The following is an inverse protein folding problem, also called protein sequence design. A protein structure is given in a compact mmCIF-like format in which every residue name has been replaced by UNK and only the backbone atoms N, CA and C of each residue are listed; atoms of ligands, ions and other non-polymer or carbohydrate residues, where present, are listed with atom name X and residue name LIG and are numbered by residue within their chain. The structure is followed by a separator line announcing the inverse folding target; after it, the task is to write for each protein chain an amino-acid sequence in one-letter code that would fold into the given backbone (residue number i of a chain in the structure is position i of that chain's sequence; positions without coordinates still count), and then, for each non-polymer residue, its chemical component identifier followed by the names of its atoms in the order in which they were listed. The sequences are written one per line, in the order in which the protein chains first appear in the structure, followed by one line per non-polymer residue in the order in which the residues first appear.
data_IF_427833645929
#
_entry.id   IF_427833645929
#
_cell.length_a   1.000
_cell.length_b   1.000
_cell.length_c   1.000
_cell.angle_alpha   90.00
_cell.angle_beta   90.00
_cell.angle_gamma   90.00
#
_symmetry.space_group_name_H-M   'P 1'
#
loop_
_entity.id
_entity.type
_entity.pdbx_description
1 polymer ?
#
# COMPACT_ATOMS: atom_id res chain seq x y z
N UNK A 1 53.77 33.40 30.54
CA UNK A 1 52.28 32.36 30.29
C UNK A 1 51.89 32.75 29.19
N UNK A 2 52.02 31.26 28.15
CA UNK A 2 51.81 30.90 26.73
C UNK A 2 50.27 30.56 26.97
N UNK A 3 49.32 31.09 26.65
CA UNK A 3 48.01 31.30 26.46
C UNK A 3 48.21 30.22 24.72
N UNK A 4 47.71 28.97 24.87
CA UNK A 4 47.04 28.17 23.69
C UNK A 4 46.26 29.33 22.76
N UNK A 5 46.05 29.13 21.42
CA UNK A 5 44.85 30.24 21.00
C UNK A 5 43.77 29.11 20.74
N UNK A 6 42.42 29.26 21.23
CA UNK A 6 41.41 28.53 20.91
C UNK A 6 41.27 28.38 19.89
N UNK A 7 40.21 27.23 19.30
CA UNK A 7 40.16 26.49 18.53
C UNK A 7 39.34 27.57 17.59
N UNK A 8 39.35 27.98 16.41
CA UNK A 8 38.26 28.55 15.90
C UNK A 8 37.57 27.84 15.43
N UNK A 9 35.97 28.29 16.30
CA UNK A 9 35.05 27.75 15.69
C UNK A 9 34.07 27.84 15.37
N UNK A 10 34.37 28.57 14.36
CA UNK A 10 34.39 30.14 13.26
C UNK A 10 34.49 29.44 11.59
N UNK A 11 35.11 28.12 11.79
CA UNK A 11 35.55 27.43 10.01
C UNK A 11 34.25 27.31 9.27
N UNK A 12 33.85 27.58 8.48
CA UNK A 12 32.28 27.70 7.90
C UNK A 12 32.49 25.64 7.77
N UNK A 13 31.27 25.15 7.91
CA UNK A 13 31.11 23.40 7.74
C UNK A 13 31.72 22.95 6.46
N UNK A 14 32.91 22.48 5.76
CA UNK A 14 33.07 22.26 4.98
C UNK A 14 31.90 21.75 3.92
N UNK A 15 31.44 22.74 2.74
CA UNK A 15 30.30 22.12 1.83
C UNK A 15 30.17 20.77 0.92
N UNK A 16 31.37 20.24 1.23
CA UNK A 16 31.95 18.87 0.91
C UNK A 16 31.33 18.12 1.84
N UNK A 17 31.84 17.99 2.99
CA UNK A 17 31.64 17.45 3.97
C UNK A 17 30.45 17.61 4.45
N UNK A 18 29.20 18.60 4.16
CA UNK A 18 28.04 18.62 4.19
C UNK A 18 27.17 17.86 3.39
N UNK A 19 27.45 17.96 2.01
CA UNK A 19 27.32 17.29 1.38
C UNK A 19 27.62 15.79 1.41
N UNK A 20 28.53 14.67 1.86
CA UNK A 20 28.68 13.43 2.01
C UNK A 20 28.11 13.15 2.93
N UNK A 21 27.91 14.14 3.79
CA UNK A 21 26.90 13.28 5.34
C UNK A 21 25.38 13.88 4.80
N UNK A 22 25.41 14.40 4.04
CA UNK A 22 23.57 14.19 3.43
C UNK A 22 23.29 13.14 2.25
N UNK A 23 24.31 12.21 1.64
CA UNK A 23 24.51 11.42 0.89
C UNK A 23 24.50 10.15 2.03
N UNK A 24 25.35 10.42 2.56
CA UNK A 24 25.56 9.35 3.42
C UNK A 24 23.83 8.95 4.21
N UNK A 25 23.36 9.91 4.83
CA UNK A 25 21.95 10.04 5.64
C UNK A 25 20.91 9.61 4.11
N UNK A 26 20.84 9.92 3.10
CA UNK A 26 20.04 9.70 1.99
C UNK A 26 19.93 8.21 1.52
N UNK A 27 21.46 7.79 1.86
CA UNK A 27 21.56 6.07 1.41
C UNK A 27 21.38 5.05 2.80
N UNK A 28 21.44 5.72 3.64
CA UNK A 28 21.01 4.70 5.09
C UNK A 28 19.18 4.81 4.97
N UNK A 29 18.83 6.30 4.60
CA UNK A 29 17.64 6.08 4.92
C UNK A 29 16.51 5.44 3.25
N UNK A 30 17.50 5.49 2.19
CA UNK A 30 17.24 4.72 1.06
C UNK A 30 16.79 2.97 1.51
N UNK A 31 18.54 2.53 2.40
CA UNK A 31 18.39 1.42 2.69
C UNK A 31 17.59 0.81 3.69
N UNK A 32 17.10 1.61 4.50
CA UNK A 32 16.16 1.00 5.53
C UNK A 32 15.34 1.31 4.58
N UNK A 33 14.23 2.03 4.11
CA UNK A 33 13.26 1.76 3.18
C UNK A 33 13.11 0.44 2.70
N UNK A 34 13.40 0.58 1.71
CA UNK A 34 14.38 -1.14 0.86
C UNK A 34 13.82 -2.11 1.79
N UNK A 35 14.47 -1.96 2.86
CA UNK A 35 14.42 -3.12 4.09
C UNK A 35 12.84 -3.12 4.58
N UNK A 36 12.09 -2.05 5.23
CA UNK A 36 10.85 -2.42 5.25
C UNK A 36 9.72 -2.68 4.17
N UNK A 37 10.01 -2.67 2.72
CA UNK A 37 9.25 -2.74 2.01
C UNK A 37 8.57 -4.07 1.85
N UNK A 38 9.43 -5.14 2.25
CA UNK A 38 9.25 -6.50 2.02
C UNK A 38 8.04 -7.14 3.24
N UNK A 39 8.65 -6.42 4.42
CA UNK A 39 7.10 -6.60 5.10
C UNK A 39 6.18 -5.70 4.84
N UNK A 40 6.21 -4.76 4.45
CA UNK A 40 4.59 -3.83 3.98
C UNK A 40 4.16 -4.90 2.85
N UNK A 41 4.69 -5.14 1.80
CA UNK A 41 3.97 -5.91 1.14
C UNK A 41 3.35 -7.41 1.49
N UNK A 42 4.23 -7.90 2.84
CA UNK A 42 3.90 -9.31 2.98
C UNK A 42 2.67 -9.29 4.04
N UNK A 43 2.32 -8.14 4.37
CA UNK A 43 1.15 -7.63 5.75
C UNK A 43 0.25 -7.68 4.36
N UNK A 44 -0.08 -6.81 3.51
CA UNK A 44 -0.87 -6.93 2.19
C UNK A 44 -1.09 -7.81 1.66
N UNK A 45 0.11 -8.78 1.40
CA UNK A 45 -0.44 -10.25 1.16
C UNK A 45 -1.29 -11.20 1.74
N UNK A 46 -0.97 -11.62 2.90
CA UNK A 46 -1.67 -12.26 4.04
C UNK A 46 -2.88 -11.69 4.42
N UNK A 47 -2.73 -10.34 4.80
CA UNK A 47 -4.39 -9.55 4.45
C UNK A 47 -5.48 -10.09 3.60
N UNK A 48 -5.30 -9.42 2.51
CA UNK A 48 -5.82 -10.01 1.54
C UNK A 48 -5.99 -11.70 1.05
N UNK A 49 -4.89 -12.71 1.26
CA UNK A 49 -5.21 -14.48 1.52
C UNK A 49 -6.32 -14.15 2.32
N UNK A 50 -6.20 -14.02 3.56
CA UNK A 50 -6.63 -14.64 4.61
C UNK A 50 -8.17 -13.67 4.84
N UNK A 51 -8.16 -12.43 4.32
CA UNK A 51 -9.70 -11.87 4.34
C UNK A 51 -10.64 -12.37 3.22
N UNK A 52 -10.01 -12.17 2.28
CA UNK A 52 -10.77 -12.40 0.77
C UNK A 52 -11.02 -13.98 1.05
N UNK A 53 -9.89 -15.06 1.43
CA UNK A 53 -10.38 -16.21 1.75
C UNK A 53 -11.60 -16.38 2.89
N UNK A 54 -11.67 -15.65 4.00
CA UNK A 54 -12.67 -15.92 4.88
C UNK A 54 -14.25 -15.45 4.22
N UNK A 55 -14.27 -14.07 3.30
CA UNK A 55 -15.47 -13.66 2.59
C UNK A 55 -15.49 -15.01 2.03
N UNK A 56 -15.03 -15.63 1.01
CA UNK A 56 -15.26 -16.40 0.00
C UNK A 56 -15.43 -17.64 1.00
N UNK A 57 -15.31 -18.02 1.96
CA UNK A 57 -15.64 -19.42 3.07
C UNK A 57 -17.26 -19.07 3.67
N UNK A 58 -17.66 -17.66 3.39
CA UNK A 58 -19.43 -17.67 3.87
C UNK A 58 -20.30 -18.36 2.74
N UNK A 59 -20.40 -18.50 1.65
CA UNK A 59 -20.84 -19.43 0.64
C UNK A 59 -20.09 -20.14 -0.55
N UNK A 60 -19.15 -19.92 -0.91
CA UNK A 60 -17.97 -20.75 -1.90
C UNK A 60 -17.38 -22.47 -1.94
N UNK A 61 -17.75 -23.27 -0.26
CA UNK A 61 -17.65 -23.98 0.21
C UNK A 61 -18.72 -24.79 0.75
N UNK A 62 -19.43 -24.62 0.61
CA UNK A 62 -21.15 -25.15 0.63
C UNK A 62 -21.73 -26.27 -0.27
N UNK A 63 -21.97 -27.41 0.08
CA UNK A 63 -22.25 -26.97 1.55
C UNK A 63 -21.13 -28.00 2.88
N UNK A 64 -19.90 -28.33 1.99
CA UNK A 64 -19.36 -28.96 2.98
C UNK A 64 -18.79 -28.24 4.03
N UNK A 65 -18.25 -26.45 4.19
CA UNK A 65 -18.00 -25.90 5.02
C UNK A 65 -18.14 -24.20 4.83
N UNK A 66 -18.88 -23.99 6.09
CA UNK A 66 -19.11 -22.19 5.93
C UNK A 66 -18.73 -21.43 7.15
N UNK A 67 -18.38 -20.67 6.89
CA UNK A 67 -18.03 -19.53 8.48
C UNK A 67 -18.97 -18.19 8.37
N UNK A 68 -19.38 -18.40 9.99
CA UNK A 68 -20.65 -17.08 9.82
C UNK A 68 -20.20 -15.63 9.58
N UNK A 69 -21.23 -15.24 8.94
CA UNK A 69 -21.38 -13.85 8.09
C UNK A 69 -20.68 -12.47 8.92
N UNK A 70 -20.34 -12.64 10.45
CA UNK A 70 -19.76 -11.45 11.24
C UNK A 70 -18.44 -12.00 11.63
N UNK A 71 -17.80 -13.30 11.67
CA UNK A 71 -16.65 -13.50 11.74
C UNK A 71 -15.72 -13.47 10.17
N UNK A 72 -16.51 -13.79 9.31
CA UNK A 72 -15.37 -13.37 7.73
C UNK A 72 -15.68 -12.06 8.06
N UNK A 73 -16.83 -11.21 7.96
CA UNK A 73 -16.37 -9.75 7.76
C UNK A 73 -15.42 -9.09 9.01
N UNK A 74 -15.51 -9.09 10.46
CA UNK A 74 -15.26 -9.20 11.40
C UNK A 74 -13.70 -9.56 11.17
N UNK A 75 -13.08 -10.69 10.43
CA UNK A 75 -11.65 -11.04 9.93
C UNK A 75 -11.01 -9.65 9.06
N UNK A 76 -11.61 -10.48 7.72
CA UNK A 76 -11.88 -8.81 6.88
C UNK A 76 -11.09 -7.49 7.08
N UNK A 77 -12.03 -6.93 8.05
CA UNK A 77 -12.01 -5.62 8.19
C UNK A 77 -10.74 -5.52 9.05
N UNK A 78 -10.36 -6.41 10.05
CA UNK A 78 -9.51 -6.37 11.16
C UNK A 78 -8.27 -6.34 10.15
N UNK A 79 -8.27 -7.27 9.26
CA UNK A 79 -6.34 -7.65 8.59
C UNK A 79 -6.51 -6.32 7.58
N UNK A 80 -7.37 -5.81 6.98
CA UNK A 80 -7.48 -4.29 6.40
C UNK A 80 -6.85 -3.46 7.09
N UNK A 81 -7.31 -3.43 8.00
CA UNK A 81 -7.24 -1.93 9.04
C UNK A 81 -5.63 -1.95 9.97
N UNK A 82 -5.08 -3.52 10.06
CA UNK A 82 -4.09 -3.70 10.71
C UNK A 82 -3.08 -3.43 9.70
N UNK A 83 -3.85 -3.99 8.18
CA UNK A 83 -2.48 -3.35 7.32
C UNK A 83 -2.36 -2.15 6.81
N UNK A 84 -3.28 -1.14 7.04
CA UNK A 84 -3.27 0.13 6.84
C UNK A 84 -2.41 0.81 8.17
N UNK A 85 -2.99 -0.12 9.03
CA UNK A 85 -1.96 1.06 10.27
C UNK A 85 -0.16 0.39 10.44
N UNK A 86 -0.18 -0.67 9.88
CA UNK A 86 1.15 -1.30 9.60
C UNK A 86 1.97 -0.55 8.73
N UNK A 87 1.31 -0.50 7.21
CA UNK A 87 1.79 0.72 6.32
C UNK A 87 1.83 2.26 6.92
N UNK A 88 1.32 2.81 7.80
CA UNK A 88 1.24 4.32 8.08
C UNK A 88 2.17 4.50 9.03
N UNK A 89 2.37 3.37 9.41
CA UNK A 89 3.57 3.86 10.79
C UNK A 89 4.89 3.20 10.44
N UNK A 90 5.10 2.61 9.91
CA UNK A 90 6.01 2.16 8.90
C UNK A 90 6.52 3.23 8.08
N UNK A 91 5.69 3.51 7.29
CA UNK A 91 5.65 4.93 6.26
C UNK A 91 5.86 6.51 7.34
N UNK A 92 5.68 6.49 8.38
CA UNK A 92 5.87 7.83 9.13
C UNK A 92 6.95 7.52 9.79
N UNK A 93 7.63 6.60 10.25
CA UNK A 93 9.52 6.03 10.73
C UNK A 93 10.24 6.77 9.82
N UNK A 94 9.79 5.64 8.71
CA UNK A 94 10.47 6.00 7.28
C UNK A 94 10.63 7.80 6.94
N UNK A 95 9.66 8.32 7.34
CA UNK A 95 9.73 10.31 6.70
C UNK A 95 10.51 10.74 8.03
N UNK A 96 10.41 10.38 9.11
CA UNK A 96 11.07 11.58 9.86
C UNK A 96 12.43 11.83 9.90
N UNK A 97 12.72 13.17 9.90
CA UNK A 97 13.47 13.54 9.55
C UNK A 97 13.92 14.52 8.17
N UNK A 98 12.81 14.21 7.55
CA UNK A 98 12.92 14.55 6.06
C UNK A 98 12.26 15.92 6.25
N UNK A 99 12.99 16.79 6.07
CA UNK A 99 12.84 18.36 5.56
C UNK A 99 11.42 18.42 4.36
N UNK A 100 10.52 18.30 4.82
CA UNK A 100 9.08 18.40 3.74
C UNK A 100 8.91 19.50 3.25
N UNK A 101 9.25 19.41 1.93
CA UNK A 101 9.31 21.20 1.23
C UNK A 101 7.82 21.50 1.29
N UNK A 102 7.29 22.90 0.99
CA UNK A 102 5.91 22.90 0.81
C UNK A 102 4.92 22.08 -0.27
N UNK A 103 5.63 22.11 -1.26
CA UNK A 103 4.96 21.20 -2.51
C UNK A 103 5.25 19.44 -1.92
N UNK A 104 6.14 19.09 -1.59
CA UNK A 104 5.52 18.03 -0.72
C UNK A 104 4.40 17.88 -0.31
N UNK A 105 4.58 18.49 1.09
CA UNK A 105 3.37 18.94 2.03
C UNK A 105 1.71 19.24 0.60
N UNK A 106 2.00 19.97 0.03
CA UNK A 106 0.84 20.06 -0.83
C UNK A 106 0.19 19.05 -1.53
N UNK A 107 1.40 18.13 -1.96
CA UNK A 107 1.12 16.64 -2.91
C UNK A 107 0.32 16.09 -1.99
N UNK A 108 0.91 15.90 -0.63
CA UNK A 108 0.65 14.41 -0.13
C UNK A 108 -0.67 14.93 1.14
N UNK A 109 -1.12 16.61 0.84
CA UNK A 109 -2.80 16.52 1.31
C UNK A 109 -3.64 16.71 0.01
N UNK A 110 -3.02 16.65 -1.09
CA UNK A 110 -4.20 16.55 -2.28
C UNK A 110 -4.43 15.33 -2.83
N UNK A 111 -3.04 13.94 -2.68
CA UNK A 111 -3.85 12.47 -2.82
C UNK A 111 -4.43 12.11 -1.51
N UNK A 112 -4.09 12.81 -0.36
CA UNK A 112 -5.03 11.74 0.81
C UNK A 112 -6.49 12.48 0.61
N UNK A 113 -6.47 13.67 0.30
CA UNK A 113 -8.28 14.22 -0.04
C UNK A 113 -8.37 13.52 -1.23
N UNK A 114 -8.05 13.61 -2.17
CA UNK A 114 -8.48 12.77 -3.24
C UNK A 114 -8.77 11.34 -2.97
N UNK A 115 -7.79 10.60 -2.40
CA UNK A 115 -8.25 9.31 -2.00
C UNK A 115 -9.56 9.16 -0.95
N UNK A 116 -9.50 10.41 -0.82
CA UNK A 116 -10.91 10.29 0.76
C UNK A 116 -12.16 10.12 0.25
N UNK A 117 -12.22 11.68 -1.16
CA UNK A 117 -13.16 12.16 -1.94
C UNK A 117 -13.45 10.72 -2.83
N UNK A 118 -12.59 9.71 -3.14
CA UNK A 118 -12.78 9.16 -3.83
C UNK A 118 -13.54 7.94 -3.53
N UNK A 119 -13.34 7.51 -2.28
CA UNK A 119 -14.04 6.37 -1.47
C UNK A 119 -15.32 6.65 -1.05
N UNK A 120 -15.60 8.17 -1.15
CA UNK A 120 -16.94 8.67 -0.30
C UNK A 120 -18.04 9.28 -1.16
N UNK A 121 -16.99 9.01 -2.48
CA UNK A 121 -17.89 9.12 -3.88
C UNK A 121 -18.42 7.54 -4.04
N UNK A 122 -17.56 6.68 -4.29
CA UNK A 122 -18.03 5.34 -4.27
C UNK A 122 -18.69 4.56 -3.44
N UNK A 123 -19.09 5.27 -2.20
CA UNK A 123 -19.94 4.82 -1.23
C UNK A 123 -21.50 5.49 -1.89
N UNK A 124 -21.13 6.88 -1.88
CA UNK A 124 -22.84 7.36 -2.66
C UNK A 124 -23.06 6.81 -3.63
N UNK A 125 -22.68 6.26 -4.52
CA UNK A 125 -22.50 5.63 -5.68
C UNK A 125 -23.33 4.50 -5.08
N UNK A 126 -22.81 3.81 -4.69
CA UNK A 126 -23.03 2.31 -4.28
C UNK A 126 -24.81 2.54 -3.56
N UNK A 127 -24.57 3.39 -3.15
CA UNK A 127 -26.01 3.64 -2.03
C UNK A 127 -27.18 4.37 -3.11
N UNK A 128 -26.62 5.05 -4.19
CA UNK A 128 -27.48 5.18 -5.31
C UNK A 128 -28.24 3.89 -6.10
N UNK A 129 -27.33 3.13 -6.67
CA UNK A 129 -27.29 1.87 -7.09
C UNK A 129 -28.40 1.25 -6.37
N UNK A 130 -28.18 0.78 -4.73
CA UNK A 130 -28.75 0.00 -4.16
C UNK A 130 -30.38 0.60 -4.56
N UNK A 131 -30.85 2.10 -4.46
CA UNK A 131 -31.65 3.08 -4.38
C UNK A 131 -32.68 2.13 -5.87
N UNK A 132 -31.68 2.29 -7.03
CA UNK A 132 -32.18 1.44 -8.30
C UNK A 132 -32.48 0.38 -8.50
N UNK A 133 -32.29 -0.85 -6.97
CA UNK A 133 -32.68 -1.94 -7.43
C UNK A 133 -31.44 -2.83 -7.77
N UNK A 134 -30.25 -2.55 -7.37
CA UNK A 134 -28.84 -3.02 -7.55
C UNK A 134 -29.30 -4.22 -6.55
N UNK A 135 -29.09 -5.72 -7.22
CA UNK A 135 -28.84 -7.00 -6.67
C UNK A 135 -27.62 -6.85 -4.84
N UNK A 136 -28.10 -7.11 -4.16
CA UNK A 136 -27.06 -7.41 -2.74
C UNK A 136 -25.77 -8.33 -3.15
N UNK A 137 -25.88 -9.06 -4.16
CA UNK A 137 -24.21 -10.35 -4.45
C UNK A 137 -23.74 -9.18 -5.30
N UNK A 138 -24.31 -8.15 -6.48
CA UNK A 138 -23.62 -7.09 -6.77
C UNK A 138 -23.28 -6.04 -5.98
N UNK A 139 -23.53 -5.72 -5.00
CA UNK A 139 -22.84 -4.57 -3.91
C UNK A 139 -21.21 -5.64 -3.56
N UNK A 140 -21.88 -6.83 -3.25
CA UNK A 140 -20.71 -7.91 -2.94
C UNK A 140 -19.25 -7.94 -3.53
N UNK A 141 -20.01 -7.77 -5.10
CA UNK A 141 -18.85 -7.54 -5.76
C UNK A 141 -18.16 -6.04 -6.15
N UNK A 142 -19.51 -5.07 -6.17
CA UNK A 142 -18.77 -3.46 -6.32
C UNK A 142 -18.14 -3.28 -5.61
N UNK A 143 -18.21 -3.31 -4.12
CA UNK A 143 -16.93 -2.90 -3.01
C UNK A 143 -15.90 -3.11 -3.07
N UNK A 144 -15.36 -4.49 -2.59
CA UNK A 144 -13.90 -4.50 -3.42
C UNK A 144 -14.18 -4.33 -4.55
N UNK A 145 -13.96 -4.77 -5.83
CA UNK A 145 -13.66 -4.60 -7.20
C UNK A 145 -13.44 -2.91 -7.20
N UNK A 146 -14.18 -1.90 -7.02
CA UNK A 146 -13.95 -0.54 -6.80
C UNK A 146 -12.84 0.28 -6.02
N UNK A 147 -12.85 -0.74 -5.05
CA UNK A 147 -12.32 -0.09 -3.92
C UNK A 147 -10.53 -0.43 -4.11
N UNK A 148 -10.05 -2.00 -5.41
CA UNK A 148 -9.13 -1.85 -5.67
C UNK A 148 -8.83 -1.09 -7.14
N UNK A 149 -9.58 -0.92 -7.75
CA UNK A 149 -9.64 0.31 -8.96
C UNK A 149 -9.50 1.55 -8.83
N UNK A 150 -9.41 1.97 -7.56
CA UNK A 150 -9.42 3.34 -7.09
C UNK A 150 -8.07 3.41 -6.10
N UNK A 151 -7.42 2.46 -5.42
CA UNK A 151 -6.49 2.17 -5.33
C UNK A 151 -5.36 1.87 -5.82
N UNK A 152 -5.60 0.81 -7.29
CA UNK A 152 -4.51 0.54 -8.37
C UNK A 152 -4.35 1.60 -8.81
N UNK A 153 -5.02 2.29 -9.68
CA UNK A 153 -5.21 3.93 -10.70
C UNK A 153 -4.68 4.87 -9.64
N UNK A 154 -4.61 5.01 -8.24
CA UNK A 154 -4.12 6.04 -7.55
C UNK A 154 -2.60 5.64 -7.03
N UNK A 155 -2.06 4.27 -7.40
CA UNK A 155 -0.72 3.71 -7.30
C UNK A 155 -0.29 3.70 -8.27
N UNK A 156 -1.09 3.53 -9.45
CA UNK A 156 0.00 3.91 -10.82
C UNK A 156 -0.02 5.72 -10.94
N UNK A 157 -0.54 6.49 -10.84
CA UNK A 157 -0.58 7.98 -11.05
C UNK A 157 0.24 8.21 -9.74
N UNK A 158 0.56 8.01 -8.59
CA UNK A 158 1.36 8.19 -8.09
C UNK A 158 2.78 7.47 -8.41
N UNK A 159 2.77 6.58 -8.87
CA UNK A 159 4.24 5.72 -8.96
C UNK A 159 5.36 6.41 -10.90
N UNK A 160 3.71 7.09 -11.62
CA UNK A 160 3.84 8.13 -12.40
C UNK A 160 4.67 9.40 -12.48
N UNK A 161 3.88 10.24 -11.03
CA UNK A 161 4.58 11.55 -10.74
C UNK A 161 6.14 11.33 -9.78
N UNK A 162 5.88 10.24 -9.40
CA UNK A 162 7.18 10.64 -8.21
C UNK A 162 8.37 9.39 -9.35
N UNK A 163 7.96 8.90 -10.50
CA UNK A 163 9.00 8.08 -11.18
C UNK A 163 9.04 6.88 -10.32
N UNK A 164 8.22 5.80 -9.20
CA UNK A 164 8.44 5.13 -8.71
C UNK A 164 8.04 3.70 -9.79
N UNK A 165 8.74 3.08 -10.31
CA UNK A 165 8.04 2.16 -10.89
C UNK A 165 7.74 1.06 -10.36
N UNK A 166 8.30 0.37 -9.45
CA UNK A 166 7.43 -0.82 -8.81
C UNK A 166 6.07 -0.37 -8.01
N UNK A 167 5.61 1.46 -8.34
CA UNK A 167 4.54 1.29 -7.03
C UNK A 167 3.53 1.42 -8.56
N UNK A 168 3.99 2.02 -9.67
CA UNK A 168 2.91 2.25 -11.09
C UNK A 168 3.02 0.61 -11.43
N UNK A 169 3.71 -0.38 -11.40
CA UNK A 169 3.54 -2.48 -11.81
C UNK A 169 2.60 -2.51 -10.48
N UNK A 170 2.64 -2.36 -9.14
CA UNK A 170 1.86 -2.66 -8.53
C UNK A 170 0.03 -1.78 -8.75
N UNK A 171 0.66 -0.49 -8.50
CA UNK A 171 -1.36 -0.25 -9.15
C UNK A 171 -1.62 -0.86 -10.22
N UNK A 172 -0.85 -1.10 -11.44
CA UNK A 172 -1.31 -1.41 -12.61
C UNK A 172 -2.12 -3.31 -12.59
N UNK A 173 -1.19 -3.76 -11.17
CA UNK A 173 -1.63 -5.10 -11.03
C UNK A 173 -2.84 -5.16 -10.18
N UNK A 174 -2.94 -4.36 -9.35
CA UNK A 174 -4.31 -4.20 -8.17
C UNK A 174 -5.06 -3.85 -8.93
N UNK A 175 -5.25 -2.67 -10.02
CA UNK A 175 -6.43 -2.38 -11.07
C UNK A 175 -6.78 -3.72 -11.75
N UNK A 176 -5.86 -4.11 -12.19
CA UNK A 176 -6.20 -5.66 -13.22
C UNK A 176 -7.00 -6.41 -12.54
N UNK A 177 -6.65 -6.98 -11.27
CA UNK A 177 -7.17 -7.86 -10.32
C UNK A 177 -8.93 -7.44 -10.26
N UNK A 178 -8.74 -6.12 -9.57
CA UNK A 178 -10.03 -5.25 -9.83
C UNK A 178 -10.94 -5.83 -11.02
N UNK A 179 -10.29 -5.32 -12.22
CA UNK A 179 -11.14 -5.39 -13.47
C UNK A 179 -11.68 -7.13 -13.56
N UNK A 180 -10.94 -8.17 -13.06
CA UNK A 180 -11.01 -9.49 -13.48
C UNK A 180 -12.44 -10.32 -12.96
N UNK A 181 -11.85 -9.66 -11.65
CA UNK A 181 -12.42 -10.26 -10.60
C UNK A 181 -14.03 -10.11 -10.46
N UNK A 182 -14.88 -9.34 -10.92
CA UNK A 182 -16.17 -9.74 -11.59
C UNK A 182 -16.72 -10.53 -12.08
N UNK A 183 -15.89 -11.15 -13.57
CA UNK A 183 -16.26 -11.88 -14.09
C UNK A 183 -15.97 -13.92 -13.60
N UNK A 184 -15.93 -13.32 -12.11
CA UNK A 184 -15.89 -15.00 -11.51
C UNK A 184 -17.29 -14.70 -10.79
N UNK A 185 -18.17 -13.63 -10.31
CA UNK A 185 -19.34 -13.67 -9.77
C UNK A 185 -19.44 -13.81 -8.16
N UNK A 186 -20.23 -13.67 -7.66
CA UNK A 186 -20.36 -14.05 -6.01
C UNK A 186 -20.20 -15.35 -6.11
N UNK A 187 -19.86 -15.97 -4.74
CA UNK A 187 -19.03 -15.56 -4.20
C UNK A 187 -17.33 -15.45 -4.43
N UNK A 188 -17.02 -16.57 -5.93
CA UNK A 188 -15.89 -16.99 -6.21
C UNK A 188 -14.67 -15.62 -6.60
N UNK A 189 -15.05 -14.48 -7.11
CA UNK A 189 -14.17 -13.59 -7.02
C UNK A 189 -13.60 -12.97 -5.72
N UNK A 190 -13.93 -13.48 -4.59
CA UNK A 190 -13.47 -13.13 -3.18
C UNK A 190 -11.80 -14.00 -3.42
N UNK A 191 -12.76 -15.32 -3.83
CA UNK A 191 -10.82 -16.82 -3.71
C UNK A 191 -10.35 -15.85 -4.87
N UNK A 192 -10.79 -15.33 -5.80
CA UNK A 192 -9.60 -14.34 -7.15
C UNK A 192 -8.92 -13.58 -6.35
N UNK A 193 -9.75 -12.64 -5.90
CA UNK A 193 -8.55 -12.21 -4.80
C UNK A 193 -7.62 -12.26 -4.13
N UNK A 194 -8.19 -13.15 -3.42
CA UNK A 194 -7.24 -14.25 -2.17
C UNK A 194 -6.10 -14.84 -3.38
N UNK A 195 -6.37 -15.20 -4.22
CA UNK A 195 -5.15 -16.04 -4.78
C UNK A 195 -4.51 -14.78 -6.01
N UNK A 196 -5.34 -14.39 -6.67
CA UNK A 196 -4.09 -12.94 -7.69
C UNK A 196 -4.04 -11.67 -6.80
N UNK A 197 -4.85 -11.18 -6.17
CA UNK A 197 -4.01 -10.36 -4.92
C UNK A 197 -3.20 -10.66 -4.49
N UNK A 198 -3.83 -11.06 -3.31
CA UNK A 198 -3.00 -12.05 -2.05
C UNK A 198 -1.50 -12.69 -2.82
N UNK A 199 -1.87 -13.89 -3.46
CA UNK A 199 -0.68 -14.10 -4.08
C UNK A 199 0.56 -13.62 -4.72
N UNK A 200 -0.50 -12.04 -5.81
CA UNK A 200 0.68 -11.11 -6.04
C UNK A 200 1.69 -10.33 -5.43
N UNK A 201 1.16 -9.92 -4.19
CA UNK A 201 1.54 -9.31 -2.97
C UNK A 201 2.82 -10.32 -2.77
N UNK A 202 2.25 -11.63 -2.21
CA UNK A 202 3.68 -12.53 -1.49
C UNK A 202 4.70 -12.33 -2.40
N UNK A 203 4.30 -12.72 -4.07
CA UNK A 203 5.55 -13.35 -4.65
C UNK A 203 6.31 -11.57 -5.17
N UNK A 204 5.31 -10.40 -5.36
CA UNK A 204 6.10 -8.93 -5.39
C UNK A 204 7.01 -9.01 -3.81
N UNK A 205 6.62 -9.49 -3.01
CA UNK A 205 7.55 -9.51 -1.52
C UNK A 205 8.39 -10.18 -1.20
N UNK A 206 8.53 -11.73 -1.83
CA UNK A 206 9.42 -12.60 -2.80
C UNK A 206 11.08 -12.16 -3.38
N UNK A 207 10.33 -11.58 -4.30
CA UNK A 207 11.37 -10.63 -5.37
C UNK A 207 12.12 -9.50 -4.41
N UNK A 208 11.19 -9.00 -3.66
CA UNK A 208 11.78 -7.89 -3.09
C UNK A 208 12.83 -8.29 -2.56
N UNK A 209 12.68 -9.14 -1.29
CA UNK A 209 13.68 -9.78 -0.23
C UNK A 209 14.72 -10.15 -1.02
N UNK A 210 14.35 -10.91 -2.28
CA UNK A 210 15.40 -11.93 -3.05
C UNK A 210 16.41 -11.15 -3.57
N UNK A 211 15.97 -9.72 -4.04
CA UNK A 211 16.49 -8.69 -4.96
C UNK A 211 17.44 -7.68 -4.05
N UNK A 212 16.90 -7.29 -2.75
CA UNK A 212 17.81 -7.06 -1.69
C UNK A 212 19.22 -8.40 -0.81
N UNK A 213 18.61 -9.15 -1.09
CA UNK A 213 19.78 -10.43 -0.68
C UNK A 213 20.97 -10.40 -1.90
N UNK A 214 20.79 -10.17 -2.94
CA UNK A 214 21.66 -10.30 -4.21
C UNK A 214 22.10 -9.14 -4.17
N UNK A 215 21.89 -7.93 -4.07
CA UNK A 215 22.85 -6.56 -4.07
C UNK A 215 22.51 -6.43 -5.16
N UNK A 216 21.58 -6.54 -6.21
CA UNK A 216 20.81 -6.02 -7.24
C UNK A 216 20.03 -5.21 -7.12
N UNK A 217 19.46 -4.66 -6.03
CA UNK A 217 18.50 -3.67 -6.21
C UNK A 217 19.65 -2.07 -6.38
N UNK A 218 18.96 -2.07 -7.40
CA UNK A 218 19.49 -0.49 -8.13
C UNK A 218 18.14 0.51 -7.96
N UNK A 219 18.88 1.90 -7.41
CA UNK A 219 17.93 2.84 -6.96
C UNK A 219 18.08 3.23 -8.05
#
# INVERSE_FOLDING_TARGET
MNARPAPDDDAPLDPAAMLALIQTQQSEMERRMAAATPWIVAAWGIAWVVGFGALFLIDGARPGFAIPLPVAVGTFIALMIAAVIASAVLGARMGRGVKQTKEANFNGAVFGVTGSASFFAMYVFAVGLTRNGMDPDLLNIFFPTSSALIVGIFYALAGGFWRIVPMIWMGAWIALVGLVAPFFGYPHHYLFFALAGGGGFLVGGIVAAALLRSGRWVV
#
